data_IF_327304186906
#
_entry.id   IF_327304186906
#
_cell.length_a   1.000
_cell.length_b   1.000
_cell.length_c   1.000
_cell.angle_alpha   90.00
_cell.angle_beta   90.00
_cell.angle_gamma   90.00
#
_symmetry.space_group_name_H-M   'P 1'
#
loop_
_entity.id
_entity.type
_entity.pdbx_description
1 polymer ?
#
# COMPACT_ATOMS: atom_id res chain seq x y z
N UNK A 1 20.83 8.16 -3.72
CA UNK A 1 19.94 7.62 -4.87
C UNK A 1 18.67 7.70 -3.94
N UNK A 2 17.78 8.57 -4.17
CA UNK A 2 17.05 8.86 -3.36
C UNK A 2 15.52 7.31 -3.39
N UNK A 3 15.46 6.78 -2.50
CA UNK A 3 14.39 5.69 -2.63
C UNK A 3 12.83 6.15 -2.14
N UNK A 4 11.76 6.26 -3.12
CA UNK A 4 10.31 7.08 -2.96
C UNK A 4 9.91 6.24 -2.97
N UNK A 5 8.67 5.28 -1.53
CA UNK A 5 8.07 4.11 -1.46
C UNK A 5 6.65 4.84 -1.08
N UNK A 6 5.91 4.19 -2.19
CA UNK A 6 3.91 5.01 -1.77
C UNK A 6 3.64 3.73 -1.52
N UNK A 7 2.69 3.35 -0.06
CA UNK A 7 1.60 2.83 -0.35
C UNK A 7 0.29 3.20 -1.33
N UNK A 8 -0.32 2.26 -1.50
CA UNK A 8 -1.67 2.64 -2.81
C UNK A 8 -3.22 3.04 -1.68
N UNK A 9 -3.93 1.79 -0.66
CA UNK A 9 -4.98 2.43 -0.82
C UNK A 9 -5.00 3.49 0.20
N UNK A 10 -6.08 4.63 -0.28
CA UNK A 10 -5.92 6.07 0.66
C UNK A 10 -5.15 6.75 0.13
N UNK A 11 -3.28 6.71 -0.48
CA UNK A 11 -2.19 7.42 -0.77
C UNK A 11 -1.97 7.31 -2.40
N UNK A 12 -2.10 6.67 -3.36
CA UNK A 12 -2.58 6.87 -4.30
C UNK A 12 -3.91 6.83 -5.32
N UNK A 13 -4.54 5.98 -4.71
CA UNK A 13 -5.95 5.79 -5.11
C UNK A 13 -6.81 5.33 -4.02
N UNK A 14 -8.07 5.65 -4.34
CA UNK A 14 -8.97 5.01 -3.91
C UNK A 14 -9.90 3.81 -4.85
N UNK A 15 -9.93 3.04 -4.16
CA UNK A 15 -10.28 1.63 -5.45
C UNK A 15 -11.67 1.43 -5.39
N UNK A 16 -12.49 2.10 -4.54
CA UNK A 16 -13.93 2.53 -4.74
C UNK A 16 -14.34 1.07 -3.28
N UNK A 17 -13.33 0.73 -2.87
CA UNK A 17 -13.72 -0.17 -1.81
C UNK A 17 -13.74 -1.92 -2.21
N UNK A 18 -13.12 -1.76 -3.67
CA UNK A 18 -12.91 -3.05 -4.33
C UNK A 18 -12.73 -4.11 -3.45
N UNK A 19 -11.55 -3.64 -2.94
CA UNK A 19 -11.17 -4.61 -2.06
C UNK A 19 -11.83 -5.51 -0.92
N UNK A 20 -12.08 -4.87 0.29
CA UNK A 20 -13.41 -5.23 1.21
C UNK A 20 -14.32 -5.92 0.03
N UNK A 21 -14.78 -5.48 -0.95
CA UNK A 21 -15.99 -6.54 -1.55
C UNK A 21 -15.64 -7.50 -1.96
N UNK A 22 -14.10 -7.89 -2.70
CA UNK A 22 -13.54 -8.85 -3.13
C UNK A 22 -12.96 -9.67 -2.38
N UNK A 23 -12.83 -9.41 -0.95
CA UNK A 23 -12.62 -10.52 0.30
C UNK A 23 -13.69 -11.22 1.00
N UNK A 24 -15.06 -10.01 0.77
CA UNK A 24 -16.61 -10.36 1.84
C UNK A 24 -16.84 -11.68 0.51
N UNK A 25 -16.50 -11.66 -1.39
CA UNK A 25 -16.96 -12.45 -1.98
C UNK A 25 -15.86 -13.75 -1.69
N UNK A 26 -14.96 -13.46 -1.60
CA UNK A 26 -14.23 -14.80 -1.80
C UNK A 26 -14.59 -15.48 -0.37
N UNK A 27 -15.24 -14.93 0.52
CA UNK A 27 -15.30 -15.68 1.73
C UNK A 27 -17.08 -16.16 1.44
N UNK A 28 -17.83 -15.82 1.15
CA UNK A 28 -19.21 -15.98 0.65
C UNK A 28 -19.03 -17.15 -0.16
N UNK A 29 -18.04 -16.89 -1.37
CA UNK A 29 -18.05 -18.38 -2.29
C UNK A 29 -17.63 -19.20 -1.69
N UNK A 30 -16.80 -19.20 -0.92
CA UNK A 30 -15.63 -20.64 -0.28
C UNK A 30 -16.57 -20.83 0.81
N UNK A 31 -16.94 -20.26 1.95
CA UNK A 31 -17.40 -20.83 3.34
C UNK A 31 -18.83 -20.01 3.72
N UNK A 32 -19.73 -19.86 2.37
CA UNK A 32 -21.10 -19.18 2.31
C UNK A 32 -21.12 -17.94 3.40
N UNK A 33 -20.02 -17.79 3.60
CA UNK A 33 -20.48 -16.25 5.12
C UNK A 33 -19.93 -14.70 4.44
N UNK A 34 -21.50 -14.36 4.40
CA UNK A 34 -21.15 -13.29 4.19
C UNK A 34 -20.69 -12.11 5.34
N UNK A 35 -20.51 -10.90 4.26
CA UNK A 35 -19.82 -9.88 5.12
C UNK A 35 -18.76 -10.28 6.14
N UNK A 36 -17.94 -11.17 5.56
CA UNK A 36 -17.36 -11.75 6.81
C UNK A 36 -16.57 -11.05 7.73
N UNK A 37 -15.53 -9.72 6.85
CA UNK A 37 -15.16 -8.44 7.64
C UNK A 37 -15.63 -7.94 8.34
N UNK A 38 -16.91 -7.67 8.35
CA UNK A 38 -17.46 -6.66 9.30
C UNK A 38 -16.80 -6.53 10.67
N UNK A 39 -16.40 -5.45 11.36
CA UNK A 39 -15.65 -5.31 12.09
C UNK A 39 -14.23 -5.45 12.19
N UNK A 40 -13.85 -6.00 11.56
CA UNK A 40 -11.91 -6.15 11.40
C UNK A 40 -11.65 -4.88 10.72
N UNK A 41 -10.52 -3.76 11.08
CA UNK A 41 -9.99 -3.01 10.84
C UNK A 41 -9.07 -3.58 9.94
N UNK A 42 -8.88 -2.54 8.55
CA UNK A 42 -8.44 -3.29 7.34
C UNK A 42 -6.92 -2.39 7.29
N UNK A 43 -7.13 -0.95 7.41
CA UNK A 43 -6.63 0.43 7.55
C UNK A 43 -4.72 -0.24 7.77
N UNK A 44 -3.86 -0.19 7.17
CA UNK A 44 -2.55 -0.05 6.84
C UNK A 44 -1.89 -1.80 7.58
N UNK A 45 -2.74 -2.36 7.51
CA UNK A 45 -2.79 -3.67 7.34
C UNK A 45 -2.05 -4.76 6.40
N UNK A 46 -1.65 -5.77 6.15
CA UNK A 46 -1.59 -6.23 4.83
C UNK A 46 -2.49 -7.54 4.93
N UNK A 47 -2.59 -7.66 3.70
CA UNK A 47 -3.73 -8.52 2.42
C UNK A 47 -3.76 -9.84 3.58
N UNK A 48 -2.78 -10.18 4.07
CA UNK A 48 -2.50 -11.53 4.45
C UNK A 48 -2.75 -11.53 5.81
N UNK A 49 -2.74 -10.74 6.62
CA UNK A 49 -2.99 -10.59 7.97
C UNK A 49 -4.29 -9.99 8.02
N UNK A 50 -4.76 -9.49 7.21
CA UNK A 50 -6.49 -9.19 7.42
C UNK A 50 -7.43 -10.44 6.49
N UNK A 51 -6.91 -11.51 5.18
CA UNK A 51 -7.40 -12.99 5.49
C UNK A 51 -7.26 -14.17 6.43
N UNK A 52 -6.59 -13.86 7.58
CA UNK A 52 -6.09 -14.75 8.51
C UNK A 52 -6.63 -13.82 9.46
N UNK A 53 -7.26 -13.03 9.78
CA UNK A 53 -8.23 -12.70 10.84
C UNK A 53 -9.35 -12.46 10.54
N UNK A 54 -9.84 -13.00 9.35
CA UNK A 54 -11.03 -13.44 8.71
C UNK A 54 -11.24 -14.63 9.20
N UNK A 55 -10.49 -15.54 8.42
CA UNK A 55 -10.31 -16.97 8.83
C UNK A 55 -10.61 -17.31 9.83
N UNK A 56 -9.50 -16.72 10.69
CA UNK A 56 -9.85 -17.12 12.60
C UNK A 56 -10.76 -16.80 13.12
N UNK A 57 -11.92 -15.47 13.07
CA UNK A 57 -12.68 -14.65 13.25
C UNK A 57 -14.06 -15.95 13.00
N UNK A 58 -14.10 -16.43 12.15
CA UNK A 58 -15.32 -17.58 11.79
C UNK A 58 -14.96 -19.20 12.24
N UNK A 59 -13.26 -19.17 12.87
CA UNK A 59 -13.53 -20.38 13.30
C UNK A 59 -12.37 -21.15 12.28
N UNK A 60 -12.05 -20.91 11.37
CA UNK A 60 -11.74 -21.63 10.01
C UNK A 60 -9.65 -21.51 10.40
N UNK A 61 -9.39 -22.90 9.69
CA UNK A 61 -7.94 -22.75 10.06
C UNK A 61 -7.25 -21.91 8.89
N UNK A 62 -6.22 -21.62 9.38
CA UNK A 62 -5.14 -20.56 8.04
C UNK A 62 -4.73 -21.72 7.33
N UNK A 63 -4.66 -23.07 7.73
CA UNK A 63 -3.92 -24.16 6.94
C UNK A 63 -4.46 -24.69 6.31
N UNK A 64 -4.03 -25.00 4.77
CA UNK A 64 -4.88 -24.88 3.59
C UNK A 64 -5.93 -23.88 3.04
N UNK A 65 -6.48 -23.12 3.84
CA UNK A 65 -7.63 -22.24 3.42
C UNK A 65 -6.75 -20.77 2.85
N UNK A 66 -5.81 -20.46 3.51
CA UNK A 66 -4.92 -18.77 2.70
C UNK A 66 -5.14 -18.85 1.43
N UNK A 67 -4.47 -19.66 1.18
CA UNK A 67 -4.04 -19.75 -0.55
C UNK A 67 -5.41 -20.19 -1.35
N UNK A 68 -6.18 -20.56 -0.89
CA UNK A 68 -7.33 -20.26 -1.60
C UNK A 68 -7.75 -19.05 -1.46
N UNK A 69 -8.05 -18.73 -0.36
CA UNK A 69 -8.89 -17.12 -0.03
C UNK A 69 -7.93 -16.75 -1.03
N UNK A 70 -6.70 -16.21 -0.94
CA UNK A 70 -6.31 -15.18 -2.07
C UNK A 70 -6.37 -15.41 -3.22
N UNK A 71 -6.16 -16.74 -3.79
CA UNK A 71 -6.45 -17.03 -5.24
C UNK A 71 -8.35 -16.26 -5.67
N UNK A 72 -8.76 -16.72 -4.57
CA UNK A 72 -10.23 -16.33 -5.05
C UNK A 72 -10.66 -14.99 -4.92
N UNK A 73 -10.11 -13.94 -3.67
CA UNK A 73 -9.69 -12.67 -3.53
C UNK A 73 -8.90 -12.18 -4.79
N UNK A 74 -8.25 -12.48 -5.43
CA UNK A 74 -7.74 -12.06 -6.66
C UNK A 74 -8.63 -12.26 -8.14
N UNK A 75 -9.45 -13.07 -7.67
CA UNK A 75 -10.60 -13.41 -9.00
C UNK A 75 -11.28 -12.34 -9.22
N UNK A 76 -12.02 -11.82 -7.96
CA UNK A 76 -12.86 -11.20 -7.45
C UNK A 76 -11.96 -9.11 -7.79
N UNK A 77 -11.19 -9.10 -7.24
CA UNK A 77 -10.31 -7.87 -7.48
C UNK A 77 -10.64 -7.31 -8.84
N UNK A 78 -10.12 -8.93 -9.46
CA UNK A 78 -9.75 -8.15 -11.00
C UNK A 78 -11.16 -7.84 -11.79
N UNK A 79 -12.56 -8.03 -10.90
CA UNK A 79 -13.89 -7.60 -11.66
C UNK A 79 -14.22 -6.12 -10.76
N UNK A 80 -14.10 -6.27 -9.67
CA UNK A 80 -14.51 -5.04 -8.51
C UNK A 80 -13.86 -4.21 -8.77
N UNK A 81 -12.45 -4.25 -9.29
CA UNK A 81 -11.84 -2.77 -9.01
C UNK A 81 -12.37 -1.89 -10.42
N UNK A 82 -12.82 -2.53 -11.58
CA UNK A 82 -13.62 -2.12 -12.33
C UNK A 82 -15.44 -1.38 -12.03
N UNK A 83 -14.99 -0.51 -11.18
CA UNK A 83 -16.53 0.30 -10.20
C UNK A 83 -16.25 1.77 -10.89
N UNK A 84 -17.07 2.62 -10.71
CA UNK A 84 -17.78 4.11 -11.02
C UNK A 84 -16.60 4.55 -9.97
N UNK A 85 -16.75 4.29 -8.55
CA UNK A 85 -16.46 4.76 -7.80
C UNK A 85 -14.30 4.95 -7.45
N UNK A 86 -13.92 4.27 -8.03
CA UNK A 86 -12.39 4.30 -8.11
C UNK A 86 -11.54 5.74 -8.93
N UNK A 87 -10.65 6.33 -8.12
CA UNK A 87 -10.34 7.28 -8.48
C UNK A 87 -8.55 7.38 -8.35
N UNK A 88 -7.98 8.65 -8.74
CA UNK A 88 -6.54 8.80 -8.37
C UNK A 88 -6.77 9.71 -7.32
N UNK A 89 -6.01 9.76 -6.25
CA UNK A 89 -5.97 10.99 -4.94
C UNK A 89 -5.28 12.08 -5.91
N UNK A 90 -5.72 13.06 -5.19
CA UNK A 90 -5.39 14.27 -5.63
C UNK A 90 -3.62 14.72 -6.10
N UNK A 91 -3.32 15.37 -7.11
CA UNK A 91 -2.01 15.42 -7.20
C UNK A 91 -1.01 14.60 -7.56
N UNK A 92 -1.48 13.09 -7.16
CA UNK A 92 -0.72 12.15 -7.72
C UNK A 92 -0.13 11.76 -9.44
N UNK A 93 -0.82 11.89 -10.24
CA UNK A 93 -0.25 11.75 -11.71
C UNK A 93 0.75 12.85 -11.73
N UNK A 94 0.49 14.09 -11.09
CA UNK A 94 1.52 15.16 -11.46
C UNK A 94 2.81 15.07 -10.65
N UNK A 95 2.32 14.48 -9.28
CA UNK A 95 3.65 14.36 -8.79
C UNK A 95 5.00 12.80 -9.01
N UNK A 96 3.91 11.95 -9.65
CA UNK A 96 4.61 10.62 -10.18
C UNK A 96 5.27 11.46 -11.33
N UNK A 97 5.02 12.28 -12.31
CA UNK A 97 5.48 12.26 -13.35
C UNK A 97 6.71 13.64 -13.44
N UNK A 98 6.78 14.49 -12.36
CA UNK A 98 8.14 15.12 -12.03
C UNK A 98 9.03 14.06 -10.99
N UNK A 99 8.33 13.25 -10.68
CA UNK A 99 9.61 12.44 -10.05
C UNK A 99 10.27 11.72 -10.31
N UNK A 100 9.31 10.81 -12.03
CA UNK A 100 10.17 10.10 -12.72
C UNK A 100 10.94 10.53 -13.73
N UNK A 101 10.77 12.43 -13.84
CA UNK A 101 12.78 12.50 -14.51
C UNK A 101 13.78 13.00 -13.59
N UNK A 102 13.94 13.05 -12.17
CA UNK A 102 14.84 13.13 -11.09
C UNK A 102 15.77 11.91 -11.44
N UNK A 103 17.16 12.16 -11.83
CA UNK A 103 17.94 11.35 -12.39
C UNK A 103 18.33 10.13 -11.35
N UNK A 104 18.07 10.96 -9.85
CA UNK A 104 18.71 9.94 -8.59
C UNK A 104 17.44 9.85 -7.76
N UNK A 105 16.47 9.57 -8.28
CA UNK A 105 15.30 9.35 -7.79
C UNK A 105 14.62 8.04 -8.35
N UNK A 106 14.21 6.55 -7.39
CA UNK A 106 13.78 5.50 -7.67
C UNK A 106 12.13 5.68 -7.16
N UNK A 107 11.10 5.06 -7.76
CA UNK A 107 9.97 5.02 -7.23
C UNK A 107 9.67 3.83 -7.17
N UNK A 108 8.99 3.31 -6.38
CA UNK A 108 8.29 1.90 -5.44
C UNK A 108 7.49 1.86 -4.98
N UNK A 109 6.76 0.30 -3.78
CA UNK A 109 5.70 0.51 -3.89
C UNK A 109 5.82 0.07 -2.08
N UNK A 110 5.59 0.41 -1.03
CA UNK A 110 5.49 -0.16 0.22
C UNK A 110 4.12 -0.46 0.23
N UNK A 111 3.61 -1.24 0.34
CA UNK A 111 2.15 -1.49 0.53
C UNK A 111 1.40 -3.10 1.27
N UNK A 112 0.62 -3.26 1.95
CA UNK A 112 0.28 -3.96 2.59
C UNK A 112 -0.39 -5.10 1.93
N UNK A 113 -0.44 -4.42 0.58
CA UNK A 113 -1.31 -5.58 -0.45
C UNK A 113 -0.73 -6.55 -0.83
N UNK A 114 -1.60 -7.84 -1.18
CA UNK A 114 -0.25 -8.95 -2.14
C UNK A 114 0.28 -7.92 -3.13
N UNK A 115 1.04 -8.75 -3.82
CA UNK A 115 1.63 -7.88 -5.21
C UNK A 115 0.72 -8.00 -6.29
N UNK A 116 0.35 -9.09 -6.25
CA UNK A 116 -0.70 -9.09 -7.57
C UNK A 116 -1.83 -8.60 -7.34
N UNK A 117 -2.15 -8.29 -6.04
CA UNK A 117 -3.49 -7.19 -5.73
C UNK A 117 -2.97 -6.03 -6.03
N UNK A 118 -2.15 -5.36 -5.97
CA UNK A 118 -1.80 -3.99 -6.21
C UNK A 118 -1.06 -3.84 -7.78
N UNK A 119 -0.91 -4.68 -8.38
CA UNK A 119 -0.64 -4.20 -9.79
C UNK A 119 -2.44 -4.49 -10.15
N UNK A 120 -2.97 -5.39 -9.59
CA UNK A 120 -4.55 -5.13 -10.34
C UNK A 120 -4.76 -3.77 -10.11
N UNK A 121 -4.88 -3.48 -8.80
CA UNK A 121 -5.47 -2.07 -8.47
C UNK A 121 -4.79 -0.95 -9.23
N UNK A 122 -3.84 -0.57 -9.62
CA UNK A 122 -3.25 0.28 -10.73
C UNK A 122 -3.38 0.50 -11.81
N UNK A 123 -3.28 -0.95 -12.43
CA UNK A 123 -3.90 -1.24 -13.72
C UNK A 123 -5.02 0.01 -14.45
N UNK A 124 -6.07 0.19 -14.06
CA UNK A 124 -7.10 0.89 -14.75
C UNK A 124 -6.25 2.48 -14.52
N UNK A 125 -5.40 2.39 -14.00
CA UNK A 125 -5.02 4.16 -13.59
C UNK A 125 -3.76 3.90 -14.28
N UNK A 126 -3.09 3.34 -15.13
CA UNK A 126 -2.14 3.47 -15.83
C UNK A 126 -0.71 3.10 -14.80
N UNK A 127 -1.05 3.46 -13.51
CA UNK A 127 0.47 4.18 -12.52
C UNK A 127 1.47 3.03 -12.31
N UNK A 128 1.14 1.67 -12.81
CA UNK A 128 2.06 0.62 -12.57
C UNK A 128 3.38 1.12 -13.72
N UNK A 129 3.60 1.50 -14.43
CA UNK A 129 4.75 2.13 -15.64
C UNK A 129 5.68 2.86 -14.04
N UNK A 130 5.08 3.45 -13.39
CA UNK A 130 6.07 4.11 -12.33
C UNK A 130 7.05 3.17 -11.18
N UNK A 131 6.49 2.23 -11.18
CA UNK A 131 6.91 1.78 -10.14
C UNK A 131 7.08 -0.37 -10.54
N UNK A 132 8.62 -0.10 -10.78
CA UNK A 132 9.24 -1.05 -11.31
C UNK A 132 9.67 -2.17 -10.36
N UNK A 133 9.73 -1.88 -8.94
CA UNK A 133 9.67 -3.06 -7.87
C UNK A 133 8.99 -2.12 -6.65
N UNK A 134 8.67 -3.12 -5.49
CA UNK A 134 8.54 -2.35 -4.23
C UNK A 134 8.27 -3.75 -3.20
N UNK A 135 7.41 -3.63 -1.93
CA UNK A 135 7.55 -4.34 -1.18
C UNK A 135 6.13 -4.79 -0.80
N UNK A 136 5.76 -5.76 -0.22
CA UNK A 136 4.23 -5.90 -0.34
C UNK A 136 3.67 -7.41 0.84
N UNK A 137 2.77 -7.25 1.18
CA UNK A 137 1.80 -8.01 2.14
C UNK A 137 1.97 -9.36 1.64
N UNK A 138 2.72 -9.75 0.41
CA UNK A 138 2.78 -11.19 0.40
C UNK A 138 4.32 -11.17 0.72
N UNK A 139 5.23 -10.52 0.74
CA UNK A 139 6.50 -10.75 1.20
C UNK A 139 6.73 -10.76 2.85
N UNK A 140 5.89 -10.31 3.71
CA UNK A 140 5.50 -10.66 4.86
C UNK A 140 4.57 -10.46 5.34
N UNK A 141 4.22 -10.64 6.37
CA UNK A 141 2.56 -10.99 7.42
C UNK A 141 2.97 -9.66 7.89
N UNK A 142 3.88 -8.99 8.75
CA UNK A 142 4.53 -7.63 9.34
C UNK A 142 4.80 -6.82 8.55
N UNK A 143 3.83 -5.94 8.26
CA UNK A 143 4.37 -4.43 7.63
C UNK A 143 5.70 -3.70 7.65
N UNK A 144 6.29 -3.89 9.58
CA UNK A 144 7.12 -3.17 9.85
C UNK A 144 8.31 -3.98 8.89
N UNK A 145 8.29 -5.41 8.09
CA UNK A 145 9.61 -5.94 7.93
C UNK A 145 9.55 -5.61 6.12
N UNK A 146 8.94 -5.00 5.81
CA UNK A 146 8.55 -4.65 4.34
C UNK A 146 9.93 -3.46 3.29
N UNK A 147 10.36 -2.42 4.55
CA UNK A 147 11.21 -1.82 4.13
C UNK A 147 12.65 -2.17 3.55
N UNK A 148 13.18 -3.16 4.47
CA UNK A 148 14.33 -3.93 4.19
C UNK A 148 13.99 -4.26 2.84
N UNK A 149 12.79 -5.10 2.77
CA UNK A 149 12.48 -5.98 1.64
C UNK A 149 12.35 -5.16 0.02
N UNK A 150 12.23 -3.76 0.48
CA UNK A 150 12.25 -2.76 -0.94
C UNK A 150 13.57 -2.14 -0.93
N UNK A 151 14.18 -2.35 -0.12
CA UNK A 151 15.63 -1.64 -0.62
C UNK A 151 16.39 -2.72 -1.08
N UNK A 152 16.42 -4.08 -0.41
CA UNK A 152 17.29 -5.07 -1.39
C UNK A 152 16.48 -5.37 -2.55
N UNK A 153 15.42 -5.12 -3.15
CA UNK A 153 14.80 -4.90 -4.24
C UNK A 153 15.55 -4.18 -5.22
N UNK A 154 15.52 -2.62 -4.75
CA UNK A 154 16.17 -1.83 -5.09
C UNK A 154 17.16 -1.70 -5.41
N UNK A 155 18.47 -2.18 -4.64
CA UNK A 155 19.57 -2.17 -4.69
C UNK A 155 20.11 -3.29 -5.87
N UNK A 156 19.40 -4.42 -5.96
CA UNK A 156 19.81 -5.52 -7.41
C UNK A 156 19.50 -4.62 -8.43
N UNK A 157 18.07 -4.01 -8.28
CA UNK A 157 18.03 -3.52 -9.45
C UNK A 157 18.33 -2.43 -10.50
N UNK A 158 19.60 -1.66 -9.38
CA UNK A 158 20.02 -0.43 -9.68
C UNK A 158 21.92 -0.41 -9.55
N UNK A 159 22.18 -1.65 -8.86
CA UNK A 159 23.25 -2.17 -8.55
C UNK A 159 24.09 -1.16 -7.50
N UNK A 160 23.13 -0.52 -6.96
CA UNK A 160 23.86 0.50 -5.79
C UNK A 160 22.84 0.77 -4.96
N UNK A 161 24.18 0.84 -3.74
CA UNK A 161 23.65 0.76 -2.40
C UNK A 161 22.47 1.87 -1.70
N UNK A 162 21.75 1.64 -1.39
CA UNK A 162 20.90 2.65 -0.29
C UNK A 162 20.58 2.75 0.75
N UNK A 163 21.20 3.96 1.70
CA UNK A 163 20.97 3.95 2.96
C UNK A 163 19.86 4.00 3.39
N UNK A 164 19.24 4.28 4.36
CA UNK A 164 17.70 4.10 5.10
C UNK A 164 17.53 5.54 5.22
N UNK A 165 18.24 6.55 5.17
CA UNK A 165 18.24 8.05 5.33
C UNK A 165 17.89 8.64 3.90
N UNK A 166 18.27 7.82 3.01
CA UNK A 166 17.50 7.91 1.88
C UNK A 166 16.47 7.90 1.00
N UNK A 167 15.80 6.93 1.83
CA UNK A 167 14.54 6.34 2.00
C UNK A 167 13.10 8.01 2.30
N UNK A 168 12.12 7.45 1.42
CA UNK A 168 11.03 8.18 2.13
C UNK A 168 10.07 7.20 1.87
N UNK A 169 8.95 7.47 2.99
CA UNK A 169 7.42 6.71 2.92
C UNK A 169 6.63 7.96 2.69
N UNK A 170 5.65 7.23 1.56
CA UNK A 170 4.51 8.03 1.74
C UNK A 170 3.35 7.27 1.87
N UNK A 171 2.64 7.40 2.93
CA UNK A 171 1.36 6.92 3.09
C UNK A 171 0.15 7.91 3.90
N UNK A 172 -0.77 6.74 4.40
CA UNK A 172 -2.04 7.48 4.94
C UNK A 172 -2.58 7.32 6.19
N UNK A 173 -1.55 6.35 6.52
CA UNK A 173 -1.84 5.45 8.01
C UNK A 173 -0.28 5.70 9.12
N UNK A 174 -1.02 5.52 10.27
CA UNK A 174 -0.03 5.40 11.14
C UNK A 174 1.02 4.44 11.21
N UNK A 175 0.98 3.29 10.57
CA UNK A 175 1.91 1.84 10.14
C UNK A 175 2.25 2.52 9.24
N UNK A 176 2.50 3.32 8.23
CA UNK A 176 3.36 3.72 7.35
C UNK A 176 4.36 4.63 7.87
N UNK A 177 3.90 5.53 8.98
CA UNK A 177 5.07 6.33 10.22
C UNK A 177 6.10 5.22 10.73
N UNK A 178 5.01 4.18 11.62
CA UNK A 178 5.84 3.24 12.20
C UNK A 178 6.93 2.76 11.46
N UNK A 179 6.33 1.66 10.48
CA UNK A 179 7.61 1.01 9.49
C UNK A 179 8.21 1.95 8.63
N UNK A 180 8.24 3.32 8.45
CA UNK A 180 9.48 3.92 8.23
C UNK A 180 10.61 4.08 9.48
N UNK A 181 10.10 4.46 10.55
CA UNK A 181 10.94 5.42 11.74
C UNK A 181 11.39 3.79 12.34
N UNK A 182 11.00 2.59 12.35
CA UNK A 182 12.02 1.28 12.56
C UNK A 182 13.08 1.14 12.44
N UNK A 183 13.34 1.71 10.85
CA UNK A 183 14.62 1.49 10.14
C UNK A 183 15.37 3.32 9.93
N UNK A 184 14.71 4.13 10.77
CA UNK A 184 15.38 5.47 10.61
C UNK A 184 14.78 6.25 9.26
N UNK A 185 14.39 5.71 8.37
CA UNK A 185 13.39 6.64 7.03
C UNK A 185 12.14 7.55 7.34
N UNK A 186 12.81 8.29 6.52
CA UNK A 186 11.74 9.73 6.83
C UNK A 186 10.16 9.02 6.00
N UNK A 187 8.73 9.21 6.81
CA UNK A 187 7.66 9.03 6.65
C UNK A 187 7.28 10.74 6.34
N UNK A 188 6.37 10.57 4.58
CA UNK A 188 5.75 11.51 4.78
C UNK A 188 4.03 11.49 4.59
N UNK A 189 3.37 11.83 5.80
CA UNK A 189 2.27 11.75 5.58
C UNK A 189 0.91 12.08 4.84
N UNK A 190 0.17 11.30 4.29
CA UNK A 190 -0.75 12.10 3.33
C UNK A 190 -2.34 12.04 3.80
N UNK A 191 -3.17 13.02 4.28
CA UNK A 191 -4.56 13.10 4.99
C UNK A 191 -5.56 12.95 4.02
N UNK A 192 -5.35 11.92 3.16
CA UNK A 192 -6.25 11.28 1.74
C UNK A 192 -7.04 9.98 1.89
N UNK A 193 -6.36 9.39 3.33
CA UNK A 193 -6.75 8.07 3.82
C UNK A 193 -8.06 7.88 4.66
N UNK A 194 -8.28 7.27 5.94
CA UNK A 194 -9.47 7.09 6.84
C UNK A 194 -8.40 8.01 8.10
N UNK A 195 -7.52 8.50 8.05
CA UNK A 195 -6.91 9.13 9.51
C UNK A 195 -6.43 10.23 9.05
N UNK A 196 -6.74 11.64 9.94
CA UNK A 196 -7.09 12.83 9.60
C UNK A 196 -5.67 13.30 9.53
N UNK A 197 -5.21 14.48 9.25
CA UNK A 197 -4.27 15.54 9.34
C UNK A 197 -3.09 15.38 10.85
N UNK A 198 -4.13 15.96 11.79
CA UNK A 198 -3.86 15.70 13.31
C UNK A 198 -3.35 14.43 13.84
N UNK A 199 -4.03 13.44 13.23
CA UNK A 199 -3.96 11.73 13.68
C UNK A 199 -2.21 11.21 12.96
N UNK A 200 -1.96 11.70 12.04
CA UNK A 200 -0.88 11.48 11.37
C UNK A 200 0.53 12.08 11.97
N UNK A 201 0.17 13.67 12.47
CA UNK A 201 1.06 14.35 13.58
C UNK A 201 1.39 13.43 14.54
N UNK A 202 -0.03 13.49 15.40
CA UNK A 202 0.01 12.22 16.65
C UNK A 202 1.31 11.28 16.57
N UNK A 203 0.61 10.55 15.50
CA UNK A 203 2.14 9.07 14.60
C UNK A 203 3.04 9.70 14.18
N UNK A 204 3.87 10.46 14.58
CA UNK A 204 4.80 11.29 14.14
C UNK A 204 5.68 11.38 13.26
N UNK A 205 4.77 11.51 11.77
CA UNK A 205 5.29 11.51 10.74
C UNK A 205 5.85 12.63 10.53
N UNK A 206 7.20 12.35 9.67
CA UNK A 206 8.08 13.56 9.48
C UNK A 206 7.60 15.00 9.30
N UNK A 207 6.82 14.85 7.90
CA UNK A 207 5.99 15.98 7.31
C UNK A 207 4.33 15.52 6.95
N UNK A 208 3.32 16.39 7.13
CA UNK A 208 2.15 15.96 7.05
C UNK A 208 1.65 17.00 5.83
N UNK A 209 0.52 16.40 4.83
CA UNK A 209 0.06 17.24 4.05
C UNK A 209 -1.18 16.87 3.87
N UNK A 210 -2.32 17.16 3.54
CA UNK A 210 -3.87 17.32 3.58
C UNK A 210 -3.88 16.08 1.49
N UNK A 211 -3.15 16.60 0.99
CA UNK A 211 -2.84 15.26 -0.72
C UNK A 211 -1.63 16.03 -1.11
N UNK A 212 -1.07 15.39 -2.36
CA UNK A 212 -0.11 15.60 -2.79
C UNK A 212 0.06 16.99 -3.87
N UNK A 213 -0.92 17.53 -4.16
CA UNK A 213 -1.60 18.65 -5.04
C UNK A 213 -0.37 20.07 -5.05
N UNK A 214 0.41 20.23 -3.72
CA UNK A 214 1.43 20.99 -3.63
C UNK A 214 2.31 19.83 -3.42
N UNK A 215 3.22 19.70 -5.04
CA UNK A 215 4.54 19.12 -5.06
C UNK A 215 5.48 19.69 -4.46
N UNK A 216 5.90 20.68 -3.91
CA UNK A 216 6.77 21.21 -3.29
C UNK A 216 7.27 20.64 -2.29
N UNK A 217 6.15 20.30 -1.30
CA UNK A 217 6.53 19.53 -0.38
C UNK A 217 7.45 17.87 -0.49
N UNK A 218 7.38 17.19 -1.30
CA UNK A 218 8.12 15.90 -1.69
C UNK A 218 9.28 16.05 -2.55
N UNK A 219 9.02 17.57 -3.07
CA UNK A 219 10.38 17.27 -3.90
C UNK A 219 11.70 18.00 -3.00
N UNK A 220 11.26 18.55 -2.36
CA UNK A 220 12.03 19.50 -1.39
C UNK A 220 13.14 18.27 -0.71
N UNK A 221 13.18 16.95 -0.57
CA UNK A 221 13.61 15.30 0.15
C UNK A 221 14.60 15.04 -0.75
N UNK A 222 14.86 15.75 -2.49
CA UNK A 222 15.37 15.32 -3.59
C UNK A 222 16.55 16.33 -3.82
#
# INVERSE_FOLDING_TARGET
>A
MHLILFDIDGTLIDSGGAGTRSLNLAFEKMFSIRNAFNGISMAGKTDTQIMKEGLLKHGISTDGNLGVVIKSYLKHLQKEINNDRKHVKPGINEILEKLSLIRDAALGLLTGNLESGARIKLEPFKLNRYFPAGAFGSDDEDRNNLLPVAINRFEELFQKKIDTDECVIVGDTPRDVECAHIYGAMCIGVATGPYSFESLVEAGADYVVEDLSDHHTLLQFL
#
